data_IF_889742839309
#
_entry.id   IF_889742839309
#
_cell.length_a   1.000
_cell.length_b   1.000
_cell.length_c   1.000
_cell.angle_alpha   90.00
_cell.angle_beta   90.00
_cell.angle_gamma   90.00
#
_symmetry.space_group_name_H-M   'P 1'
#
loop_
_entity.id
_entity.type
_entity.pdbx_description
1 polymer ?
#
# COMPACT_ATOMS: atom_id res chain seq x y z
N UNK A 1 51.40 42.49 -44.60
CA UNK A 1 50.34 41.79 -44.67
C UNK A 1 50.15 40.03 -44.24
N UNK A 2 49.75 40.51 -42.67
CA UNK A 2 49.37 38.89 -42.47
C UNK A 2 48.33 38.39 -42.18
N UNK A 3 48.00 37.02 -43.11
CA UNK A 3 46.44 36.74 -43.38
C UNK A 3 46.29 35.24 -42.16
N UNK A 4 45.72 36.14 -41.27
CA UNK A 4 44.97 35.23 -40.07
C UNK A 4 43.96 34.17 -40.47
N UNK A 5 44.50 33.04 -40.51
CA UNK A 5 43.43 31.76 -40.44
C UNK A 5 42.63 31.09 -39.25
N UNK A 6 41.61 32.05 -39.34
CA UNK A 6 40.35 31.32 -38.15
C UNK A 6 40.24 29.99 -38.21
N UNK A 7 40.71 28.92 -37.24
CA UNK A 7 40.16 27.50 -37.05
C UNK A 7 38.74 27.94 -36.35
N UNK A 8 37.46 27.18 -37.14
CA UNK A 8 36.43 27.13 -36.64
C UNK A 8 36.82 25.51 -36.23
N UNK A 9 36.25 25.70 -34.67
CA UNK A 9 36.49 24.60 -33.82
C UNK A 9 34.45 24.07 -34.10
N UNK A 10 34.43 22.79 -34.44
CA UNK A 10 33.20 21.87 -34.51
C UNK A 10 33.08 21.23 -33.26
N UNK A 11 32.14 22.14 -32.52
CA UNK A 11 31.40 21.13 -31.13
C UNK A 11 31.08 20.16 -31.57
N UNK A 12 31.20 19.17 -31.69
CA UNK A 12 30.14 17.87 -31.57
C UNK A 12 29.35 17.61 -30.79
N UNK A 13 28.27 17.82 -30.66
CA UNK A 13 27.60 17.44 -29.68
C UNK A 13 27.12 16.05 -29.64
N UNK A 14 27.51 14.65 -28.91
CA UNK A 14 27.61 13.69 -28.93
C UNK A 14 25.66 13.46 -28.45
N UNK A 15 25.37 13.67 -28.98
CA UNK A 15 23.84 13.15 -28.41
C UNK A 15 23.90 11.84 -27.96
N UNK A 16 23.78 11.65 -26.19
CA UNK A 16 23.96 10.49 -25.57
C UNK A 16 22.73 9.47 -26.63
N UNK A 17 22.78 8.75 -27.12
CA UNK A 17 21.70 7.67 -27.57
C UNK A 17 21.33 6.16 -26.34
N UNK A 18 21.27 6.84 -25.01
CA UNK A 18 20.72 5.92 -24.14
C UNK A 18 19.66 6.15 -23.79
N UNK A 19 18.27 6.99 -24.32
CA UNK A 19 17.08 6.43 -24.21
C UNK A 19 16.43 5.81 -24.35
N UNK A 20 16.88 5.32 -25.64
CA UNK A 20 15.69 3.91 -26.70
C UNK A 20 16.00 2.57 -25.94
N UNK A 21 17.31 2.85 -24.98
CA UNK A 21 17.84 1.33 -24.55
C UNK A 21 17.21 1.42 -23.09
N UNK A 22 17.10 2.50 -22.37
CA UNK A 22 16.59 2.52 -20.97
C UNK A 22 15.00 2.45 -21.15
N UNK A 23 14.42 2.67 -21.97
CA UNK A 23 13.04 2.13 -22.18
C UNK A 23 12.20 0.82 -22.49
N UNK A 24 13.79 0.02 -23.36
CA UNK A 24 13.00 -1.26 -23.54
C UNK A 24 13.65 -2.27 -22.25
N UNK A 25 14.94 -1.64 -21.37
CA UNK A 25 14.99 -2.24 -20.24
C UNK A 25 14.06 -2.41 -19.21
N UNK A 26 13.38 -0.69 -19.13
CA UNK A 26 12.31 -0.75 -17.88
C UNK A 26 11.30 -1.33 -18.27
N UNK A 27 10.73 -1.39 -20.02
CA UNK A 27 9.45 -2.18 -20.04
C UNK A 27 9.86 -3.80 -19.67
N UNK A 28 10.38 -4.46 -20.15
CA UNK A 28 11.55 -5.54 -19.96
C UNK A 28 11.19 -6.10 -18.24
N UNK A 29 11.59 -5.27 -16.69
CA UNK A 29 11.70 -4.88 -15.49
C UNK A 29 9.88 -4.80 -15.51
N UNK A 30 9.24 -4.16 -15.52
CA UNK A 30 7.34 -4.09 -15.66
C UNK A 30 7.07 -5.14 -15.94
N UNK A 31 7.35 -5.52 -17.15
CA UNK A 31 6.84 -7.37 -17.47
C UNK A 31 7.07 -8.34 -16.47
N UNK A 32 8.41 -8.53 -15.98
CA UNK A 32 8.78 -9.28 -15.00
C UNK A 32 8.10 -9.21 -13.98
N UNK A 33 8.20 -8.10 -13.21
CA UNK A 33 7.21 -7.30 -12.26
C UNK A 33 5.67 -7.41 -12.03
N UNK A 34 5.25 -7.59 -13.63
CA UNK A 34 3.50 -7.96 -13.53
C UNK A 34 3.51 -9.40 -13.39
N UNK A 35 4.55 -10.37 -14.22
CA UNK A 35 4.48 -11.39 -13.87
C UNK A 35 4.57 -12.29 -12.42
N UNK A 36 5.48 -11.66 -11.60
CA UNK A 36 5.68 -11.45 -10.18
C UNK A 36 4.42 -11.64 -9.25
N UNK A 37 3.96 -10.26 -9.81
CA UNK A 37 2.92 -9.69 -9.21
C UNK A 37 1.50 -11.06 -9.03
N UNK A 38 1.54 -11.48 -10.39
CA UNK A 38 0.44 -12.37 -10.63
C UNK A 38 0.51 -13.23 -10.04
N UNK A 39 2.20 -14.22 -9.85
CA UNK A 39 2.70 -14.97 -9.29
C UNK A 39 2.16 -15.08 -7.75
N UNK A 40 3.08 -14.01 -7.24
CA UNK A 40 2.71 -13.65 -6.19
C UNK A 40 0.95 -14.13 -5.32
N UNK A 41 0.14 -13.27 -5.94
CA UNK A 41 -1.13 -12.74 -5.84
C UNK A 41 -1.70 -14.43 -5.69
N UNK A 42 -1.25 -15.25 -6.67
CA UNK A 42 -1.81 -16.49 -6.63
C UNK A 42 -1.40 -17.33 -5.79
N UNK A 43 0.06 -17.26 -5.06
CA UNK A 43 1.01 -17.98 -4.29
C UNK A 43 0.67 -17.72 -2.70
N UNK A 44 0.56 -16.43 -2.65
CA UNK A 44 -0.21 -15.39 -1.55
C UNK A 44 -1.08 -16.80 -0.74
N UNK A 45 -1.98 -17.18 -1.21
CA UNK A 45 -3.14 -17.61 -0.34
C UNK A 45 -3.96 -16.77 0.94
N UNK A 46 -4.28 -17.31 1.40
CA UNK A 46 -4.74 -16.66 2.84
C UNK A 46 -4.01 -16.43 3.74
N UNK A 47 -3.23 -15.63 4.56
CA UNK A 47 -2.26 -15.83 4.96
C UNK A 47 -2.61 -14.88 6.40
N UNK A 48 -2.29 -16.15 8.34
CA UNK A 48 -2.71 -15.13 9.23
C UNK A 48 -1.30 -14.53 9.51
N UNK A 49 -0.84 -14.10 10.85
CA UNK A 49 0.53 -13.53 10.98
C UNK A 49 -0.17 -12.86 12.32
N UNK A 50 0.84 -12.23 12.77
CA UNK A 50 0.97 -10.87 13.79
C UNK A 50 1.12 -9.88 13.30
N UNK A 51 0.40 -8.89 13.87
CA UNK A 51 0.79 -7.82 13.29
C UNK A 51 0.66 -6.74 14.92
N UNK A 52 1.78 -5.69 14.99
CA UNK A 52 2.03 -4.65 15.89
C UNK A 52 1.83 -3.36 15.18
N UNK A 53 1.14 -2.51 15.46
CA UNK A 53 0.60 -1.57 14.91
C UNK A 53 0.48 -0.08 16.43
N UNK A 54 1.46 0.28 15.57
CA UNK A 54 1.71 1.79 16.82
C UNK A 54 1.41 3.23 15.86
N UNK A 55 0.61 3.90 16.42
CA UNK A 55 -0.36 5.06 16.11
C UNK A 55 0.11 6.51 16.85
N UNK A 56 0.33 7.42 15.88
CA UNK A 56 0.28 8.79 16.72
C UNK A 56 -0.24 9.74 16.14
N UNK A 57 -0.88 10.05 16.55
CA UNK A 57 -2.05 10.89 15.98
C UNK A 57 -2.07 12.70 16.75
N UNK A 58 -1.55 13.74 15.88
CA UNK A 58 -1.96 15.09 16.29
C UNK A 58 -2.92 15.69 15.75
N UNK A 59 -3.43 16.79 16.52
CA UNK A 59 -4.25 17.99 15.91
C UNK A 59 -4.43 19.24 16.40
N UNK A 60 -5.21 20.06 16.00
CA UNK A 60 -5.30 21.51 16.70
C UNK A 60 -6.85 21.41 17.37
N UNK A 61 -6.63 21.59 18.44
CA UNK A 61 -8.49 21.29 19.42
C UNK A 61 -8.62 23.07 19.61
N UNK A 62 -9.87 23.69 19.40
CA UNK A 62 -9.91 25.18 19.53
C UNK A 62 -10.28 24.95 21.27
N UNK A 63 -10.10 25.60 22.33
CA UNK A 63 -10.06 25.66 23.20
C UNK A 63 -11.38 26.83 23.83
N UNK A 64 -12.13 26.80 22.96
CA UNK A 64 -13.32 27.42 23.01
C UNK A 64 -13.73 28.69 21.98
N UNK A 65 -14.81 29.18 22.18
CA UNK A 65 -15.05 29.91 21.38
C UNK A 65 -14.16 31.62 20.87
N UNK A 66 -13.81 31.47 20.01
CA UNK A 66 -13.17 32.63 19.86
C UNK A 66 -11.31 32.68 20.64
N UNK A 67 -11.19 31.26 20.96
CA UNK A 67 -9.84 30.63 22.30
C UNK A 67 -9.09 30.50 20.80
N UNK A 68 -7.13 30.63 20.96
CA UNK A 68 -6.30 29.77 20.61
C UNK A 68 -6.48 28.44 20.22
N UNK A 69 -6.02 28.05 19.38
CA UNK A 69 -5.98 26.06 18.42
C UNK A 69 -4.88 25.88 19.89
N UNK A 70 -5.41 24.85 20.33
CA UNK A 70 -4.49 24.08 21.34
C UNK A 70 -4.11 22.73 20.34
N UNK A 71 -2.60 22.10 20.73
CA UNK A 71 -2.25 20.73 19.83
C UNK A 71 -2.50 20.06 20.90
N UNK A 72 -3.20 19.02 20.07
CA UNK A 72 -3.07 17.66 21.12
C UNK A 72 -2.49 16.67 20.47
N UNK A 73 -2.01 15.57 21.18
CA UNK A 73 -1.54 14.23 21.06
C UNK A 73 -1.85 13.22 21.34
N UNK A 74 -2.02 12.09 20.79
CA UNK A 74 -2.89 10.53 21.36
C UNK A 74 -1.87 9.83 20.40
N UNK A 75 -1.64 8.49 21.49
CA UNK A 75 -0.37 7.22 21.04
C UNK A 75 -1.38 6.33 21.01
N UNK A 76 -1.28 5.30 20.50
CA UNK A 76 -2.21 4.35 20.59
C UNK A 76 -0.76 3.05 19.92
N UNK A 77 -1.02 2.10 20.74
CA UNK A 77 -0.27 0.43 20.14
C UNK A 77 -1.35 -0.50 20.04
N UNK A 78 -1.70 -1.57 19.24
CA UNK A 78 -2.50 -2.35 19.40
C UNK A 78 -1.51 -3.61 18.66
N UNK A 79 -1.40 -4.52 19.75
CA UNK A 79 -1.59 -6.05 19.13
C UNK A 79 -2.55 -6.86 18.22
N UNK A 80 -2.69 -7.26 17.27
CA UNK A 80 -3.59 -8.12 16.82
C UNK A 80 -2.90 -9.44 16.14
N UNK A 81 -3.76 -10.31 15.56
CA UNK A 81 -4.27 -11.32 14.79
C UNK A 81 -4.40 -10.88 13.03
N UNK A 82 -3.21 -10.64 12.54
CA UNK A 82 -3.61 -10.33 11.15
C UNK A 82 -3.74 -11.02 10.28
N UNK A 83 -5.14 -10.81 9.16
CA UNK A 83 -5.44 -11.98 8.40
C UNK A 83 -5.07 -10.91 7.20
N UNK A 84 -4.81 -12.06 5.95
CA UNK A 84 -4.76 -11.56 4.76
C UNK A 84 -5.82 -12.38 4.48
N UNK A 85 -6.83 -12.21 3.44
CA UNK A 85 -7.98 -12.94 2.39
C UNK A 85 -8.16 -12.93 1.39
N UNK A 86 -8.41 -13.35 0.70
CA UNK A 86 -8.84 -13.38 -1.03
C UNK A 86 -10.51 -13.16 -0.68
N UNK A 87 -10.91 -12.39 -1.22
CA UNK A 87 -12.47 -12.02 -1.53
C UNK A 87 -12.93 -11.88 -2.86
N UNK A 88 -13.14 -13.04 -3.56
CA UNK A 88 -13.34 -12.51 -4.99
C UNK A 88 -11.70 -12.78 -5.84
N UNK A 89 -11.73 -11.15 -6.37
CA UNK A 89 -10.92 -11.02 -7.27
C UNK A 89 -9.69 -10.08 -6.03
N UNK A 90 -10.23 -9.39 -5.12
CA UNK A 90 -9.44 -8.45 -4.93
C UNK A 90 -9.16 -8.88 -2.67
N UNK A 91 -8.01 -8.54 -2.17
CA UNK A 91 -7.51 -8.97 -1.19
C UNK A 91 -7.86 -7.79 -0.46
N UNK A 92 -8.05 -8.60 1.14
CA UNK A 92 -8.84 -8.09 2.36
C UNK A 92 -7.79 -8.11 3.39
N UNK A 93 -7.24 -6.96 4.24
CA UNK A 93 -6.57 -7.31 5.69
C UNK A 93 -7.60 -7.25 6.41
N UNK A 94 -7.90 -8.04 7.57
CA UNK A 94 -8.82 -8.49 8.51
C UNK A 94 -7.90 -7.86 9.59
N UNK A 95 -8.08 -7.61 11.08
CA UNK A 95 -7.36 -7.67 12.26
C UNK A 95 -8.26 -7.82 13.06
N UNK A 96 -7.50 -8.66 14.12
CA UNK A 96 -8.65 -8.57 15.97
C UNK A 96 -7.71 -8.92 16.56
N UNK A 97 -7.81 -7.55 17.19
CA UNK A 97 -6.91 -6.96 18.45
C UNK A 97 -6.95 -7.93 19.74
N UNK A 98 -5.58 -8.54 20.23
CA UNK A 98 -5.72 -8.76 21.27
C UNK A 98 -5.15 -8.07 22.40
N UNK A 99 -4.23 -6.90 22.08
CA UNK A 99 -4.04 -6.26 23.42
C UNK A 99 -4.06 -4.19 22.78
N UNK A 100 -4.61 -3.93 23.45
CA UNK A 100 -4.67 -2.05 23.18
C UNK A 100 -3.79 -1.64 24.33
N UNK A 101 -2.81 -1.21 24.31
CA UNK A 101 -1.52 -0.15 25.45
C UNK A 101 -1.41 -0.99 26.37
N UNK A 102 -1.21 -2.40 26.08
CA UNK A 102 -0.30 -3.28 26.99
C UNK A 102 -1.35 -4.38 27.30
N UNK A 103 -3.13 -3.47 27.62
CA UNK A 103 -3.73 -4.48 27.95
C UNK A 103 -4.76 -5.53 27.18
N UNK A 104 -4.98 -6.39 27.68
CA UNK A 104 -5.63 -7.63 26.86
C UNK A 104 -7.08 -7.29 26.80
N UNK A 105 -7.34 -7.29 25.60
CA UNK A 105 -8.95 -7.23 25.15
C UNK A 105 -10.01 -8.05 25.29
N UNK A 106 -11.00 -7.73 25.87
CA UNK A 106 -12.16 -9.04 26.45
C UNK A 106 -12.27 -9.83 24.98
N UNK A 107 -12.23 -10.78 24.64
CA UNK A 107 -12.38 -11.34 23.82
C UNK A 107 -14.13 -11.34 23.14
N UNK A 108 -14.18 -10.89 22.17
CA UNK A 108 -15.99 -10.69 21.65
C UNK A 108 -15.96 -11.18 20.52
N UNK A 109 -15.25 -11.63 19.85
CA UNK A 109 -14.73 -11.97 18.33
C UNK A 109 -14.01 -13.50 18.59
N UNK A 110 -14.76 -14.81 17.82
CA UNK A 110 -14.40 -15.79 17.79
C UNK A 110 -13.00 -15.87 17.01
N UNK A 111 -12.20 -16.51 16.70
CA UNK A 111 -10.53 -17.02 16.36
C UNK A 111 -10.52 -16.69 14.28
N UNK A 112 -9.85 -16.53 13.92
CA UNK A 112 -10.30 -16.13 12.51
C UNK A 112 -10.58 -17.72 11.97
N UNK A 113 -9.85 -18.54 12.41
CA UNK A 113 -10.47 -20.30 12.01
C UNK A 113 -11.81 -20.71 12.37
N UNK A 114 -12.36 -20.13 13.22
CA UNK A 114 -14.07 -20.31 13.38
C UNK A 114 -14.91 -19.00 13.48
N UNK A 115 -14.17 -18.27 12.49
CA UNK A 115 -15.30 -17.05 11.79
C UNK A 115 -15.90 -17.50 10.34
N UNK A 116 -15.04 -17.94 9.67
CA UNK A 116 -15.77 -18.64 8.42
C UNK A 116 -16.61 -19.82 8.07
N UNK A 117 -17.58 -19.89 7.79
CA UNK A 117 -18.20 -21.29 7.68
C UNK A 117 -18.72 -21.48 6.06
N UNK A 118 -19.15 -22.97 5.54
CA UNK A 118 -19.54 -22.68 4.30
C UNK A 118 -20.28 -22.13 3.58
N UNK A 119 -21.05 -20.99 4.31
CA UNK A 119 -22.37 -20.03 4.22
C UNK A 119 -21.89 -18.78 3.60
N UNK A 120 -22.11 -18.41 2.60
CA UNK A 120 -21.24 -17.27 1.34
C UNK A 120 -21.87 -16.10 1.98
N UNK A 121 -23.69 -15.90 2.13
CA UNK A 121 -24.17 -14.95 2.94
C UNK A 121 -23.69 -14.92 4.61
N UNK A 122 -23.54 -15.85 4.97
CA UNK A 122 -23.35 -15.74 6.49
C UNK A 122 -21.45 -14.88 6.26
N UNK A 123 -20.87 -15.78 5.46
CA UNK A 123 -19.21 -15.30 5.64
C UNK A 123 -19.28 -13.54 5.27
N UNK A 124 -20.03 -13.29 4.40
CA UNK A 124 -19.98 -11.86 3.87
C UNK A 124 -20.81 -10.66 4.96
N UNK A 125 -21.47 -11.20 5.75
CA UNK A 125 -21.94 -10.00 6.73
C UNK A 125 -20.90 -10.56 8.01
N UNK A 126 -20.25 -11.76 7.99
CA UNK A 126 -18.92 -11.43 9.11
C UNK A 126 -17.90 -11.00 8.68
N UNK A 127 -17.83 -11.16 7.26
CA UNK A 127 -16.32 -10.00 6.81
C UNK A 127 -16.51 -8.59 7.08
N UNK A 128 -17.60 -8.33 6.73
CA UNK A 128 -18.18 -6.90 6.90
C UNK A 128 -18.28 -6.19 8.50
N UNK A 129 -18.22 -6.92 9.41
CA UNK A 129 -18.22 -6.68 11.17
C UNK A 129 -16.80 -6.94 11.37
N UNK A 130 -15.95 -8.01 10.58
CA UNK A 130 -14.32 -8.06 10.64
C UNK A 130 -14.10 -6.50 10.29
N UNK A 131 -14.48 -6.33 9.58
CA UNK A 131 -13.73 -5.06 8.65
C UNK A 131 -13.75 -4.04 10.02
N UNK A 132 -15.24 -3.71 9.84
CA UNK A 132 -15.41 -3.06 11.39
C UNK A 132 -14.49 -2.64 12.11
N UNK A 133 -14.56 -4.03 12.92
CA UNK A 133 -13.58 -4.14 13.98
C UNK A 133 -12.08 -4.13 14.02
N UNK A 134 -11.76 -4.56 12.71
CA UNK A 134 -10.39 -4.02 12.47
C UNK A 134 -9.64 -2.41 12.62
N UNK A 135 -11.08 -1.72 12.23
CA UNK A 135 -10.53 -0.27 12.83
C UNK A 135 -10.77 0.67 14.01
N UNK A 136 -11.31 -0.69 14.63
CA UNK A 136 -12.41 -0.18 16.18
C UNK A 136 -11.46 0.80 17.09
N UNK A 137 -9.54 0.53 17.17
CA UNK A 137 -8.94 0.74 17.61
C UNK A 137 -7.93 1.69 16.90
N UNK A 138 -8.40 2.06 15.97
CA UNK A 138 -7.96 3.97 15.03
C UNK A 138 -8.17 4.89 16.00
N UNK A 139 -6.56 5.67 15.89
CA UNK A 139 -6.96 7.14 16.12
C UNK A 139 -6.67 8.02 15.43
N UNK A 140 -7.70 9.36 15.95
CA UNK A 140 -7.56 10.64 15.07
C UNK A 140 -8.98 10.54 14.06
N UNK A 141 -9.22 11.73 13.33
CA UNK A 141 -10.45 11.86 12.48
C UNK A 141 -10.30 11.59 11.15
N UNK A 142 -8.95 10.96 10.98
CA UNK A 142 -8.40 10.53 9.08
C UNK A 142 -9.18 8.76 9.26
N UNK A 143 -10.00 8.51 7.89
CA UNK A 143 -10.75 7.26 7.98
C UNK A 143 -10.09 6.76 7.20
N UNK A 144 -9.17 5.19 7.53
CA UNK A 144 -8.17 4.42 7.25
C UNK A 144 -8.38 3.25 6.72
N UNK A 145 -9.30 2.90 5.85
CA UNK A 145 -9.67 1.86 5.39
C UNK A 145 -9.17 0.80 4.35
N UNK A 146 -8.26 1.44 3.76
CA UNK A 146 -7.06 1.29 2.61
C UNK A 146 -5.77 0.89 2.93
N UNK A 147 -5.44 0.53 4.50
CA UNK A 147 -3.92 0.12 4.88
C UNK A 147 -4.12 -1.31 4.70
N UNK A 148 -4.23 -1.91 3.58
CA UNK A 148 -3.52 -3.06 2.89
C UNK A 148 -2.33 -2.83 3.00
N UNK A 149 -1.48 -4.35 2.94
CA UNK A 149 -0.11 -3.87 2.64
C UNK A 149 0.43 -4.19 1.55
N UNK A 150 -0.59 -4.75 0.51
CA UNK A 150 -0.27 -5.00 -0.56
C UNK A 150 -0.85 -4.41 -1.64
N UNK A 151 -1.59 -2.80 -1.41
CA UNK A 151 -2.12 -2.03 -2.08
C UNK A 151 -1.67 -1.59 -2.94
N UNK A 152 -0.18 -1.47 -3.02
CA UNK A 152 0.83 -0.66 -4.33
C UNK A 152 0.86 -2.03 -5.10
N UNK A 153 1.03 -3.03 -4.71
CA UNK A 153 1.49 -4.15 -5.59
C UNK A 153 0.02 -3.94 -7.00
N UNK A 154 -1.20 -3.61 -6.61
CA UNK A 154 -1.99 -3.89 -7.60
C UNK A 154 -1.64 -2.84 -9.05
N UNK A 155 -1.12 -1.54 -8.79
CA UNK A 155 -0.64 -1.08 -10.09
C UNK A 155 0.15 -2.41 -10.80
N UNK A 156 0.97 -3.24 -10.51
CA UNK A 156 1.26 -3.95 -11.30
C UNK A 156 0.67 -4.95 -11.78
N UNK A 157 -1.00 -5.08 -11.62
CA UNK A 157 -1.36 -6.10 -11.66
C UNK A 157 -1.64 -6.39 -13.39
N UNK A 158 -1.88 -6.81 -14.46
CA UNK A 158 -2.10 -6.96 -15.83
C UNK A 158 -3.46 -6.00 -16.31
N UNK A 159 -4.32 -5.82 -15.08
CA UNK A 159 -5.46 -5.60 -15.88
C UNK A 159 -5.46 -3.91 -15.45
N UNK A 160 -4.29 -3.56 -14.36
CA UNK A 160 -4.10 -2.18 -14.27
C UNK A 160 -3.17 -1.33 -14.51
N UNK A 161 -2.49 -2.05 -14.80
CA UNK A 161 -0.76 -1.81 -15.23
C UNK A 161 -0.89 -0.62 -16.95
N UNK A 162 -1.65 -0.42 -17.17
CA UNK A 162 -2.01 0.22 -18.53
C UNK A 162 -2.63 1.72 -17.98
N UNK A 163 -3.24 1.56 -16.87
CA UNK A 163 -3.37 3.08 -16.31
C UNK A 163 -2.61 3.61 -15.80
N UNK A 164 -1.27 3.32 -15.98
CA UNK A 164 -0.22 3.82 -15.21
C UNK A 164 1.20 4.39 -16.75
N UNK A 165 1.32 5.29 -15.82
CA UNK A 165 2.72 5.81 -16.51
C UNK A 165 3.91 5.42 -15.52
N UNK A 166 4.97 4.96 -15.89
CA UNK A 166 6.03 4.70 -15.25
C UNK A 166 7.63 5.32 -15.88
N UNK A 167 8.45 5.35 -15.07
CA UNK A 167 9.70 6.42 -15.16
C UNK A 167 10.71 5.55 -14.50
N UNK A 168 12.12 5.19 -14.75
CA UNK A 168 13.05 4.53 -14.00
C UNK A 168 13.65 5.60 -13.58
N UNK A 169 14.01 5.88 -12.20
CA UNK A 169 14.52 7.53 -11.21
C UNK A 169 15.62 6.88 -11.02
N UNK A 170 15.99 5.70 -10.88
CA UNK A 170 17.37 5.87 -10.88
C UNK A 170 17.46 4.05 -10.11
N UNK A 171 18.61 3.68 -9.44
CA UNK A 171 18.76 2.62 -8.53
C UNK A 171 19.10 2.47 -6.60
N UNK A 172 18.69 1.81 -6.07
CA UNK A 172 19.27 1.85 -5.15
C UNK A 172 19.11 0.34 -4.38
N UNK A 173 19.71 0.08 -2.64
CA UNK A 173 19.62 -1.00 -1.98
C UNK A 173 18.68 -1.20 -1.72
N UNK A 174 17.85 -2.17 -1.42
CA UNK A 174 17.27 -2.83 -0.27
C UNK A 174 17.45 -4.21 0.39
N UNK A 175 17.72 -3.67 1.99
CA UNK A 175 18.39 -5.40 2.51
C UNK A 175 19.36 -6.06 1.77
N UNK A 176 20.32 -5.12 1.20
CA UNK A 176 21.36 -5.57 0.21
C UNK A 176 21.38 -5.88 -1.10
N UNK A 177 19.94 -6.35 -1.66
CA UNK A 177 19.48 -6.19 -2.93
C UNK A 177 19.28 -5.27 -4.04
N UNK A 178 20.21 -5.22 -4.86
CA UNK A 178 20.15 -4.01 -5.66
C UNK A 178 18.40 -3.84 -6.79
N UNK A 179 17.93 -2.78 -6.48
CA UNK A 179 16.65 -2.63 -6.79
C UNK A 179 16.85 -1.55 -7.93
N UNK A 180 15.98 -0.65 -8.79
CA UNK A 180 15.09 0.17 -9.76
C UNK A 180 14.40 0.81 -8.98
N UNK A 181 14.43 1.99 -8.72
CA UNK A 181 13.72 2.87 -7.97
C UNK A 181 12.57 3.63 -9.37
N UNK A 182 11.23 2.96 -9.56
CA UNK A 182 10.17 3.28 -10.64
C UNK A 182 9.34 3.66 -9.71
N UNK A 183 9.06 5.05 -10.33
CA UNK A 183 8.25 6.13 -10.13
C UNK A 183 6.56 5.42 -10.87
N UNK A 184 5.96 5.52 -10.44
CA UNK A 184 4.43 5.58 -11.47
C UNK A 184 3.58 6.52 -11.16
N UNK A 185 2.76 6.78 -12.04
CA UNK A 185 1.75 7.91 -11.96
C UNK A 185 0.27 7.00 -12.54
N UNK A 186 -0.46 7.49 -11.42
CA UNK A 186 -2.12 6.97 -12.39
C UNK A 186 -2.41 8.41 -13.24
N UNK A 187 -2.94 7.82 -14.97
CA UNK A 187 -3.80 8.40 -15.94
C UNK A 187 -4.83 8.09 -16.12
N UNK A 188 -5.62 7.31 -16.12
CA UNK A 188 -6.72 6.98 -16.48
C UNK A 188 -7.81 6.37 -15.51
N UNK A 189 -9.45 6.94 -15.69
CA UNK A 189 -9.95 6.28 -14.94
C UNK A 189 -10.90 5.13 -15.45
N UNK A 190 -11.48 4.38 -14.83
CA UNK A 190 -11.60 4.29 -13.15
C UNK A 190 -10.84 4.49 -12.20
N UNK A 191 -10.46 5.44 -11.20
CA UNK A 191 -8.84 5.08 -10.52
C UNK A 191 -9.35 3.68 -9.53
N UNK A 192 -7.50 3.32 -9.44
CA UNK A 192 -7.93 2.17 -7.91
C UNK A 192 -8.36 2.63 -6.40
N UNK A 193 -7.79 3.84 -6.54
CA UNK A 193 -8.84 4.13 -5.45
C UNK A 193 -10.26 5.20 -5.47
N UNK A 194 -11.22 4.58 -4.95
CA UNK A 194 -12.60 5.48 -4.71
C UNK A 194 -12.63 6.04 -3.37
N UNK A 195 -13.17 6.89 -3.93
CA UNK A 195 -13.00 8.12 -2.52
C UNK A 195 -14.58 7.89 -1.63
N UNK A 196 -14.71 7.95 -1.03
CA UNK A 196 -16.45 7.78 -0.37
C UNK A 196 -17.54 8.15 -1.10
N UNK A 197 -18.07 9.03 -1.87
CA UNK A 197 -18.44 9.91 -2.33
C UNK A 197 -18.52 9.13 -4.21
N UNK A 198 -17.35 8.30 -4.42
CA UNK A 198 -17.27 7.44 -5.91
C UNK A 198 -16.56 8.80 -6.49
N UNK A 199 -15.72 9.49 -5.67
CA UNK A 199 -14.42 10.48 -6.51
C UNK A 199 -13.31 9.36 -6.95
N UNK A 200 -12.87 10.14 -8.32
CA UNK A 200 -11.71 9.18 -8.15
C UNK A 200 -10.50 9.88 -8.01
N UNK A 201 -9.49 9.39 -7.44
CA UNK A 201 -8.47 9.93 -6.49
C UNK A 201 -7.69 9.24 -7.36
N UNK A 202 -6.81 10.06 -7.85
CA UNK A 202 -5.73 9.27 -8.53
C UNK A 202 -4.41 9.18 -7.98
N UNK A 203 -3.86 7.87 -7.85
CA UNK A 203 -2.45 7.61 -7.24
C UNK A 203 -1.25 7.64 -7.88
N UNK A 204 -0.45 7.88 -7.03
CA UNK A 204 1.64 7.88 -7.41
C UNK A 204 1.97 7.47 -6.68
N UNK A 205 3.16 7.14 -6.73
CA UNK A 205 4.21 6.43 -5.82
C UNK A 205 5.64 6.18 -6.37
N UNK A 206 5.94 5.01 -5.90
CA UNK A 206 7.49 4.59 -6.23
C UNK A 206 7.29 2.53 -6.05
N UNK A 207 8.37 2.21 -6.70
CA UNK A 207 8.47 0.68 -6.35
C UNK A 207 9.76 0.52 -7.06
N UNK A 208 10.42 -0.45 -5.60
CA UNK A 208 11.78 -0.89 -5.80
C UNK A 208 11.79 -2.16 -6.12
N UNK A 209 11.82 -2.66 -7.44
CA UNK A 209 12.24 -3.76 -8.65
C UNK A 209 13.29 -3.87 -8.73
N UNK A 210 13.20 -5.18 -8.15
CA UNK A 210 14.47 -6.46 -8.79
C UNK A 210 14.65 -6.61 -10.23
N UNK A 211 15.48 -5.84 -10.75
CA UNK A 211 15.01 -5.74 -12.14
C UNK A 211 15.40 -7.15 -13.06
N UNK A 212 16.38 -8.27 -12.81
CA UNK A 212 15.92 -9.40 -13.12
C UNK A 212 15.13 -11.07 -12.71
N UNK A 213 14.59 -10.33 -11.31
CA UNK A 213 13.38 -11.65 -11.51
C UNK A 213 11.87 -10.87 -11.61
N UNK A 214 11.89 -9.06 -11.32
CA UNK A 214 10.52 -8.61 -10.74
C UNK A 214 9.93 -8.29 -10.03
N UNK A 215 10.64 -9.01 -8.40
CA UNK A 215 10.36 -8.83 -7.08
C UNK A 215 10.14 -7.84 -6.63
N UNK A 216 9.49 -7.47 -5.94
CA UNK A 216 9.26 -6.23 -5.28
C UNK A 216 9.65 -5.84 -3.93
N UNK A 217 10.48 -5.15 -3.42
CA UNK A 217 10.76 -5.05 -2.49
C UNK A 217 10.51 -4.31 -1.52
N UNK A 218 10.28 -3.15 -2.05
CA UNK A 218 9.47 -2.09 -1.30
C UNK A 218 8.53 -1.34 -1.91
N UNK A 219 7.75 -0.83 -2.03
CA UNK A 219 6.88 -0.16 -2.51
C UNK A 219 6.46 1.72 -1.69
N UNK A 220 6.06 2.43 -2.47
CA UNK A 220 5.26 3.16 -1.49
C UNK A 220 4.30 4.12 -2.34
N UNK A 221 2.98 4.11 -2.04
CA UNK A 221 1.91 4.69 -2.47
C UNK A 221 1.27 5.78 -1.78
N UNK A 222 0.99 6.95 -3.02
CA UNK A 222 0.55 8.33 -1.93
C UNK A 222 -0.77 8.53 -3.15
N UNK A 223 -2.13 8.84 -2.25
CA UNK A 223 -3.38 9.08 -2.68
C UNK A 223 -3.70 10.34 -1.95
N UNK A 224 -4.32 11.21 -2.62
CA UNK A 224 -5.00 12.55 -2.51
C UNK A 224 -6.24 12.86 -2.47
N UNK A 225 -6.98 12.73 -1.54
CA UNK A 225 -8.23 13.35 -1.73
C UNK A 225 -8.67 14.62 -1.16
N UNK A 226 -8.83 15.77 -2.47
CA UNK A 226 -9.12 17.07 -2.43
C UNK A 226 -10.58 17.57 -2.41
N UNK A 227 -11.83 16.37 -2.70
CA UNK A 227 -12.75 16.47 -2.81
C UNK A 227 -13.45 16.45 -1.71
N UNK A 228 -12.72 15.66 -0.28
CA UNK A 228 -12.99 16.02 1.19
C UNK A 228 -13.31 17.47 1.38
N UNK A 229 -14.17 17.92 2.49
CA UNK A 229 -14.47 18.63 3.51
C UNK A 229 -13.20 19.19 4.10
N UNK A 230 -12.07 18.68 4.34
CA UNK A 230 -10.57 18.45 4.86
C UNK A 230 -10.10 17.58 3.73
N UNK A 231 -9.21 18.51 3.12
CA UNK A 231 -8.38 17.85 2.06
C UNK A 231 -7.44 16.69 2.72
N UNK A 232 -7.55 15.19 2.19
CA UNK A 232 -6.69 14.57 2.65
C UNK A 232 -5.58 13.84 2.00
N UNK A 233 -4.18 13.83 2.49
CA UNK A 233 -3.33 13.25 1.49
C UNK A 233 -2.67 11.90 2.83
N UNK A 234 -2.76 10.41 2.24
CA UNK A 234 -2.49 9.71 2.46
C UNK A 234 -1.09 8.74 1.73
N UNK A 235 0.21 8.32 2.34
CA UNK A 235 1.36 8.20 2.00
C UNK A 235 1.59 6.89 2.76
N UNK A 236 2.28 5.56 2.72
CA UNK A 236 2.04 4.25 2.21
C UNK A 236 2.90 3.73 2.45
N UNK A 237 3.83 3.67 3.05
CA UNK A 237 5.24 2.80 2.25
C UNK A 237 5.26 0.71 2.92
N UNK A 238 5.58 0.42 2.33
CA UNK A 238 6.10 -1.20 2.79
C UNK A 238 7.12 -1.55 2.40
N UNK A 239 7.86 -2.26 3.35
CA UNK A 239 9.14 -2.96 2.73
C UNK A 239 8.45 -4.83 3.06
N UNK A 240 9.32 -5.40 2.07
CA UNK A 240 8.54 -6.82 1.78
C UNK A 240 10.06 -7.33 2.62
N UNK A 241 10.23 -8.40 2.88
CA UNK A 241 11.22 -9.52 2.96
C UNK A 241 10.38 -11.14 3.15
N UNK A 242 11.86 -12.24 3.05
CA UNK A 242 11.38 -13.50 2.80
C UNK A 242 10.82 -14.09 3.79
N UNK A 243 9.69 -14.40 3.96
CA UNK A 243 9.02 -15.08 5.05
C UNK A 243 10.19 -16.53 5.48
N UNK A 244 10.18 -16.78 6.61
CA UNK A 244 10.66 -18.20 7.30
C UNK A 244 10.46 -19.24 6.82
N UNK A 245 9.26 -19.75 6.29
CA UNK A 245 8.66 -20.76 6.21
C UNK A 245 7.77 -20.61 4.71
N UNK A 246 7.74 -19.38 4.05
CA UNK A 246 6.87 -19.55 2.78
C UNK A 246 8.25 -18.72 2.04
N UNK A 247 7.92 -18.96 0.74
CA UNK A 247 8.94 -18.53 -0.28
C UNK A 247 8.32 -17.55 -0.95
N UNK A 248 7.96 -16.31 -0.18
CA UNK A 248 7.23 -15.48 -0.84
C UNK A 248 7.92 -14.02 0.08
N UNK A 249 7.84 -12.76 -0.71
CA UNK A 249 8.39 -11.90 -0.26
C UNK A 249 7.24 -11.26 0.68
N UNK A 250 7.01 -11.53 2.16
CA UNK A 250 5.58 -11.13 3.07
C UNK A 250 6.26 -9.86 3.34
N UNK A 251 5.06 -8.62 3.78
CA UNK A 251 5.17 -7.42 4.64
C UNK A 251 5.90 -7.50 5.82
N UNK A 252 6.83 -6.95 5.88
CA UNK A 252 7.87 -6.72 7.34
C UNK A 252 7.37 -5.79 8.03
N UNK A 253 7.30 -4.80 7.01
CA UNK A 253 6.96 -3.27 7.96
C UNK A 253 6.12 -2.07 6.94
N UNK A 254 4.64 -1.97 7.43
CA UNK A 254 4.17 -0.90 6.86
C UNK A 254 4.12 0.55 7.82
N UNK A 255 4.61 1.90 6.83
CA UNK A 255 4.89 3.14 7.49
C UNK A 255 4.04 3.59 6.73
N UNK A 256 3.09 4.51 7.73
CA UNK A 256 1.98 5.29 7.13
C UNK A 256 1.68 7.06 7.62
N UNK A 257 1.72 7.50 6.42
CA UNK A 257 1.24 8.84 7.27
C UNK A 257 0.30 9.47 6.27
N UNK A 258 -0.87 10.11 7.20
CA UNK A 258 -2.22 10.84 6.89
C UNK A 258 -2.00 12.12 7.01
N UNK A 259 -2.04 13.09 6.34
CA UNK A 259 -2.36 14.43 6.62
C UNK A 259 -3.24 15.19 6.20
N UNK A 260 -4.02 16.24 7.18
CA UNK A 260 -5.06 16.97 6.36
C UNK A 260 -5.05 18.31 7.01
N UNK A 261 -5.65 19.13 6.84
CA UNK A 261 -5.62 20.99 7.23
C UNK A 261 -5.04 20.94 8.91
N UNK A 262 -5.90 19.90 9.45
CA UNK A 262 -5.55 20.25 11.04
C UNK A 262 -5.44 18.60 11.77
N UNK A 263 -4.96 17.74 11.34
CA UNK A 263 -4.82 16.46 11.41
C UNK A 263 -3.55 15.57 11.16
N UNK A 264 -3.03 14.95 11.90
CA UNK A 264 -1.82 14.15 10.95
C UNK A 264 -1.88 12.97 12.07
N UNK A 265 -1.80 11.82 11.35
CA UNK A 265 -1.67 10.65 11.76
C UNK A 265 -0.78 9.77 11.13
N UNK A 266 0.61 9.56 12.05
CA UNK A 266 1.50 8.44 11.29
C UNK A 266 1.48 6.94 12.32
N UNK A 267 1.64 6.05 11.33
CA UNK A 267 1.45 4.75 12.04
C UNK A 267 2.80 4.03 11.49
N UNK A 268 3.06 3.00 12.44
CA UNK A 268 4.01 1.26 11.61
C UNK A 268 2.98 0.82 12.36
N UNK A 269 3.45 -0.51 11.35
CA UNK A 269 2.77 -1.70 11.70
C UNK A 269 4.17 -2.45 11.14
N UNK A 270 4.23 -3.29 12.21
CA UNK A 270 5.26 -4.72 12.27
C UNK A 270 4.55 -5.99 12.33
N UNK A 271 5.22 -6.54 10.88
CA UNK A 271 4.53 -8.00 11.08
C UNK A 271 4.93 -9.32 10.86
N UNK A 272 4.67 -10.13 11.19
CA UNK A 272 5.43 -11.70 11.80
C UNK A 272 5.07 -12.85 11.57
N UNK A 273 5.43 -13.97 12.08
CA UNK A 273 5.23 -15.23 12.07
C UNK A 273 3.81 -15.37 10.69
N UNK A 274 3.98 -15.36 9.52
CA UNK A 274 2.88 -15.51 8.96
C UNK A 274 3.04 -17.12 8.74
N UNK A 275 1.33 -17.61 8.50
CA UNK A 275 1.37 -19.12 7.80
C UNK A 275 -0.02 -19.35 7.54
N UNK A 276 0.79 -20.39 6.37
CA UNK A 276 -1.04 -20.74 5.55
C UNK A 276 -2.22 -20.40 6.54
N UNK A 277 -3.30 -19.76 6.29
CA UNK A 277 -4.53 -20.42 6.83
C UNK A 277 -5.30 -20.76 5.83
N UNK A 278 -5.58 -22.07 6.16
CA UNK A 278 -6.58 -22.88 5.44
C UNK A 278 -8.40 -22.73 5.47
N UNK A 279 -8.88 -22.08 5.36
CA UNK A 279 -10.27 -21.59 5.03
C UNK A 279 -10.74 -21.93 3.82
N UNK A 280 -11.70 -22.69 3.03
CA UNK A 280 -12.60 -22.57 1.76
C UNK A 280 -13.66 -21.67 2.01
N UNK A 281 -13.36 -19.92 2.08
CA UNK A 281 -14.27 -19.35 2.17
C UNK A 281 -15.01 -18.95 0.66
N UNK A 282 -16.20 -19.44 0.68
CA UNK A 282 -17.11 -18.93 -0.58
C UNK A 282 -17.83 -17.47 -0.58
N UNK A 283 -17.78 -16.91 -1.27
CA UNK A 283 -18.21 -15.56 -1.10
C UNK A 283 -19.31 -15.60 -2.38
N UNK A 284 -20.22 -15.10 -2.60
CA UNK A 284 -21.22 -15.08 -3.69
C UNK A 284 -20.64 -13.67 -3.89
N UNK A 285 -20.58 -13.23 -4.85
CA UNK A 285 -20.01 -11.82 -5.25
C UNK A 285 -21.65 -11.75 -6.18
N UNK A 286 -22.34 -10.90 -5.72
CA UNK A 286 -23.49 -10.26 -6.23
C UNK A 286 -22.71 -8.82 -6.83
N UNK A 287 -22.88 -8.55 -8.17
CA UNK A 287 -22.62 -6.89 -9.07
C UNK A 287 -23.94 -6.32 -7.80
N UNK A 288 -22.98 -4.82 -8.20
CA UNK A 288 -24.05 -4.08 -7.04
C UNK A 288 -25.19 -3.71 -8.26
N UNK A 289 -26.33 -3.81 -7.47
CA UNK A 289 -27.32 -3.11 -8.26
C UNK A 289 -27.44 -1.80 -8.67
N UNK A 290 -27.45 -1.76 -10.18
CA UNK A 290 -27.40 -0.19 -10.46
C UNK A 290 -28.43 0.51 -9.76
#
# INVERSE_FOLDING_TARGET
MSSGVLAAALVAVVASSQQPQNSHELISALQRATEYVTQYEAELGNLIGNEEYVQNAAWLEPTGRGNPMVAKRLQRRVSSDFLIIQVGPEWAALRKANRVDGSKVKETEPAFEDAFDNSSEANQKRLLAMKAESTRYNIGDIIRDTNLPTVALKVLRESEVSRFVFEQAGSSKIEGIQAWVVRFREQASPTLVIGGKGEFLYSNGTLWIEPETGRVLRTEFIVENRYAPARVKARIVVTYSEGKNIKLLLPSLMDEHYESEFNTVDCKAYYSNFRPFEVEVKFDIHPPVQ
#
